data_IF_504168486509
#
_entry.id   IF_504168486509
#
_cell.length_a   1.000
_cell.length_b   1.000
_cell.length_c   1.000
_cell.angle_alpha   90.00
_cell.angle_beta   90.00
_cell.angle_gamma   90.00
#
_symmetry.space_group_name_H-M   'P 1'
#
loop_
_entity.id
_entity.type
_entity.pdbx_description
1 polymer ?
#
# COMPACT_ATOMS: atom_id res chain seq x y z
N UNK A 1 -1.35 18.96 22.41
CA UNK A 1 -1.36 17.75 22.47
C UNK A 1 -0.82 17.36 21.04
N UNK A 2 0.20 16.68 20.73
CA UNK A 2 0.30 15.93 19.68
C UNK A 2 -0.02 14.74 19.40
N UNK A 3 -0.98 14.55 18.98
CA UNK A 3 -1.51 13.12 18.72
C UNK A 3 -0.84 12.24 18.28
N UNK A 4 -1.22 10.97 18.13
CA UNK A 4 -0.39 10.13 17.45
C UNK A 4 -0.05 10.03 15.84
N UNK A 5 1.37 9.69 15.83
CA UNK A 5 1.48 9.98 13.66
C UNK A 5 2.06 8.27 14.15
N UNK A 6 2.02 7.57 12.80
CA UNK A 6 2.49 6.58 12.49
C UNK A 6 4.19 6.56 12.05
N UNK A 7 4.81 5.63 11.95
CA UNK A 7 5.90 5.55 11.02
C UNK A 7 5.41 5.75 9.63
N UNK A 8 6.13 6.59 9.22
CA UNK A 8 5.96 6.85 7.36
C UNK A 8 7.98 6.45 6.80
N UNK A 9 7.63 5.91 5.54
CA UNK A 9 8.71 5.75 4.70
C UNK A 9 8.19 5.32 3.48
N UNK A 10 9.62 5.91 2.26
CA UNK A 10 9.31 5.63 0.88
C UNK A 10 10.50 4.26 1.13
N UNK A 11 9.88 3.04 0.51
CA UNK A 11 10.27 1.84 0.66
C UNK A 11 9.97 1.26 -0.78
N UNK A 12 11.22 0.52 -1.40
CA UNK A 12 11.03 -0.56 -2.45
C UNK A 12 10.34 -1.91 -2.05
N UNK A 13 9.39 -2.20 -2.75
CA UNK A 13 8.95 -3.28 -2.93
C UNK A 13 9.65 -4.70 -3.71
N UNK A 14 9.54 -5.43 -2.91
CA UNK A 14 10.38 -6.19 -3.84
C UNK A 14 9.81 -7.91 -3.33
N UNK A 15 9.75 -9.30 -4.26
CA UNK A 15 9.58 -10.35 -4.18
C UNK A 15 8.56 -10.83 -3.15
N UNK A 16 6.83 -9.59 -3.51
CA UNK A 16 5.75 -10.00 -3.64
C UNK A 16 4.89 -10.81 -4.49
N UNK A 17 5.56 -10.83 -5.85
CA UNK A 17 4.74 -11.40 -6.95
C UNK A 17 3.90 -10.92 -7.71
N UNK A 18 3.90 -9.07 -7.25
CA UNK A 18 2.90 -8.37 -7.84
C UNK A 18 3.54 -7.26 -8.51
N UNK A 19 2.83 -6.25 -9.47
CA UNK A 19 2.95 -5.43 -10.49
C UNK A 19 3.62 -4.57 -9.05
N UNK A 20 3.64 -4.17 -8.20
CA UNK A 20 3.97 -3.18 -7.36
C UNK A 20 5.80 -3.92 -7.10
N UNK A 21 5.93 -4.70 -7.76
CA UNK A 21 7.53 -5.38 -7.87
C UNK A 21 8.59 -4.18 -8.08
N UNK A 22 9.46 -3.62 -7.72
CA UNK A 22 10.44 -2.92 -8.33
C UNK A 22 9.90 -1.54 -7.67
N UNK A 23 9.00 -0.89 -7.34
CA UNK A 23 8.01 0.42 -7.40
C UNK A 23 8.69 0.92 -5.76
N UNK A 24 8.81 2.58 -5.71
CA UNK A 24 9.10 2.71 -4.42
C UNK A 24 7.82 3.45 -4.32
N UNK A 25 7.24 3.28 -2.85
CA UNK A 25 5.83 3.66 -2.73
C UNK A 25 6.37 4.37 -1.19
N UNK A 26 4.65 5.09 -0.60
CA UNK A 26 5.12 5.78 0.71
C UNK A 26 4.52 4.50 1.32
N UNK A 27 4.72 3.80 2.76
CA UNK A 27 4.42 3.19 3.49
C UNK A 27 4.15 3.64 4.59
N UNK A 28 3.14 3.21 5.62
CA UNK A 28 2.87 3.78 7.19
C UNK A 28 3.13 1.92 7.48
N UNK A 29 3.63 2.41 9.54
CA UNK A 29 3.80 1.40 10.12
C UNK A 29 3.15 1.59 11.68
N UNK A 30 2.05 1.15 11.49
CA UNK A 30 1.27 1.36 12.85
C UNK A 30 1.36 0.55 13.90
N UNK A 31 1.10 1.17 15.39
CA UNK A 31 1.13 0.59 16.98
C UNK A 31 -0.04 -0.26 16.92
N UNK A 32 -1.45 -0.04 16.01
CA UNK A 32 -2.51 -0.55 16.55
C UNK A 32 -2.83 -2.34 15.82
N UNK A 33 -1.79 -2.35 14.67
CA UNK A 33 -1.29 -3.81 14.48
C UNK A 33 -0.33 -4.27 14.87
N UNK A 34 0.60 -3.59 16.17
CA UNK A 34 1.66 -4.22 16.43
C UNK A 34 2.89 -4.40 15.74
N UNK A 35 2.77 -3.10 14.63
CA UNK A 35 3.85 -3.35 13.76
C UNK A 35 3.79 -4.38 12.62
N UNK A 36 2.72 -4.87 12.31
CA UNK A 36 2.86 -6.49 11.61
C UNK A 36 3.03 -6.55 9.89
N UNK A 37 2.65 -5.22 9.52
CA UNK A 37 2.95 -4.96 8.03
C UNK A 37 2.88 -3.61 7.69
N UNK A 38 3.42 -3.50 6.87
CA UNK A 38 3.59 -2.38 5.93
C UNK A 38 2.10 -1.74 5.60
N UNK A 39 1.54 -0.52 5.44
CA UNK A 39 0.39 -0.43 5.11
C UNK A 39 0.27 0.63 3.99
N UNK A 40 0.07 0.36 3.01
CA UNK A 40 0.16 1.28 1.39
C UNK A 40 -0.55 2.75 1.57
N UNK A 41 0.69 3.79 2.21
CA UNK A 41 -0.54 5.05 2.35
C UNK A 41 -0.43 6.04 1.32
N UNK A 42 0.44 5.85 0.47
CA UNK A 42 0.44 6.43 -1.18
C UNK A 42 1.50 6.05 -2.11
N UNK A 43 1.36 6.70 -3.14
CA UNK A 43 2.15 5.87 -4.87
C UNK A 43 2.12 8.02 -5.47
N UNK A 44 3.27 7.58 -6.08
CA UNK A 44 3.42 8.51 -7.56
C UNK A 44 2.83 8.03 -8.35
N UNK A 45 2.68 8.91 -9.71
CA UNK A 45 1.41 8.98 -10.60
C UNK A 45 2.10 7.83 -11.49
N UNK A 46 3.37 7.62 -11.82
CA UNK A 46 4.41 6.55 -12.27
C UNK A 46 4.09 5.31 -12.21
N UNK A 47 3.66 4.95 -10.42
CA UNK A 47 3.33 4.27 -9.76
C UNK A 47 2.22 3.45 -10.14
N UNK A 48 0.86 4.33 -11.00
CA UNK A 48 -0.79 3.89 -10.39
C UNK A 48 -0.53 2.65 -11.27
N UNK A 49 -0.45 2.90 -12.57
CA UNK A 49 -1.08 1.73 -13.15
C UNK A 49 -0.31 0.06 -12.76
N UNK A 50 1.11 -0.38 -12.03
CA UNK A 50 1.38 -0.76 -10.65
C UNK A 50 0.52 -1.56 -9.78
N UNK A 51 0.19 -0.23 -9.48
CA UNK A 51 -0.80 0.09 -7.62
C UNK A 51 -2.27 -0.72 -8.18
N UNK A 52 -2.64 -0.53 -9.03
CA UNK A 52 -4.28 -0.38 -10.04
C UNK A 52 -3.96 -1.69 -10.33
N UNK A 53 -2.94 -2.49 -10.74
CA UNK A 53 -3.25 -3.93 -11.71
C UNK A 53 -3.01 -4.58 -9.87
N UNK A 54 -2.50 -4.37 -9.29
CA UNK A 54 -2.08 -4.97 -7.72
C UNK A 54 -3.33 -5.27 -7.00
N UNK A 55 -3.76 -4.13 -7.00
CA UNK A 55 -5.26 -3.96 -6.50
C UNK A 55 -6.43 -4.56 -6.70
N UNK A 56 -6.96 -5.16 -8.11
CA UNK A 56 -7.62 -5.73 -8.99
C UNK A 56 -6.83 -7.50 -8.91
N UNK A 57 -5.61 -7.78 -8.83
CA UNK A 57 -5.48 -9.12 -8.65
C UNK A 57 -5.14 -9.89 -7.37
N UNK A 58 -5.43 -8.28 -6.43
CA UNK A 58 -5.16 -8.92 -4.66
C UNK A 58 -6.78 -9.03 -4.32
N UNK A 59 -7.69 -7.81 -4.64
CA UNK A 59 -9.38 -8.16 -4.52
C UNK A 59 -10.07 -9.53 -5.22
N UNK A 60 -9.43 -9.31 -6.20
CA UNK A 60 -10.06 -10.90 -6.88
C UNK A 60 -9.97 -11.96 -6.26
N UNK A 61 -8.26 -12.09 -5.73
CA UNK A 61 -8.41 -13.21 -5.15
C UNK A 61 -9.13 -13.25 -3.53
N UNK A 62 -8.66 -11.97 -2.94
CA UNK A 62 -10.16 -12.00 -2.06
C UNK A 62 -11.41 -12.46 -1.70
N UNK A 63 -11.95 -12.42 -3.44
CA UNK A 63 -13.53 -12.38 -3.34
C UNK A 63 -13.98 -10.94 -3.09
N UNK A 64 -13.15 -9.81 -3.34
CA UNK A 64 -13.82 -8.36 -3.50
C UNK A 64 -14.01 -7.44 -4.15
N UNK A 65 -13.37 -7.66 -5.39
CA UNK A 65 -12.87 -6.66 -6.64
C UNK A 65 -14.54 -7.09 -7.15
N UNK A 66 -15.15 -5.92 -7.60
CA UNK A 66 -16.33 -5.66 -7.66
C UNK A 66 -16.44 -5.73 -9.46
N UNK A 67 -14.93 -5.90 -9.85
CA UNK A 67 -15.22 -5.93 -11.56
C UNK A 67 -14.81 -7.06 -11.92
N UNK A 68 -15.08 -7.86 -13.01
CA UNK A 68 -14.92 -9.09 -13.58
C UNK A 68 -13.44 -9.15 -14.69
N UNK A 69 -12.90 -7.84 -14.94
CA UNK A 69 -11.90 -7.96 -16.03
C UNK A 69 -10.85 -6.54 -15.35
N UNK A 70 -9.72 -6.56 -15.18
CA UNK A 70 -9.18 -5.45 -14.88
C UNK A 70 -9.22 -4.29 -16.05
N UNK A 71 -9.54 -4.30 -17.07
CA UNK A 71 -10.16 -3.03 -18.24
C UNK A 71 -11.22 -2.53 -17.61
N UNK A 72 -12.36 -3.48 -16.97
CA UNK A 72 -13.72 -2.23 -16.25
C UNK A 72 -12.98 -2.10 -15.09
N UNK A 73 -11.94 -2.19 -14.06
CA UNK A 73 -11.64 -1.92 -13.59
C UNK A 73 -10.72 -0.77 -13.43
N UNK A 74 -9.70 -0.70 -14.14
CA UNK A 74 -9.12 0.62 -15.60
C UNK A 74 -10.24 1.91 -15.55
N UNK A 75 -10.92 1.39 -15.70
CA UNK A 75 -12.38 2.67 -16.61
C UNK A 75 -12.94 3.05 -15.29
N UNK A 76 -12.74 2.29 -13.81
CA UNK A 76 -13.56 2.93 -12.89
C UNK A 76 -12.18 3.43 -11.45
N UNK A 77 -11.04 3.34 -12.38
CA UNK A 77 -10.23 3.51 -10.92
C UNK A 77 -9.69 4.77 -10.42
N UNK A 78 -9.95 5.64 -11.29
CA UNK A 78 -10.07 7.15 -10.48
C UNK A 78 -11.64 7.35 -9.27
N UNK A 79 -12.25 6.54 -9.44
CA UNK A 79 -13.74 6.60 -8.33
C UNK A 79 -14.01 5.46 -7.26
N UNK A 80 -12.41 4.50 -7.89
CA UNK A 80 -12.46 3.27 -7.03
C UNK A 80 -11.79 3.89 -5.35
N UNK A 81 -13.04 2.87 -4.61
CA UNK A 81 -12.27 3.16 -2.96
C UNK A 81 -11.89 1.34 -3.00
N UNK A 82 -10.31 1.74 -2.21
CA UNK A 82 -10.20 -0.09 -1.78
C UNK A 82 -11.27 0.01 -0.57
N UNK A 83 -11.29 -1.36 -0.71
CA UNK A 83 -12.54 -2.03 0.76
C UNK A 83 -12.06 -2.81 1.48
N UNK A 84 -10.43 -2.13 2.31
CA UNK A 84 -10.21 -2.28 3.23
C UNK A 84 -8.60 -2.07 2.86
N UNK A 85 -7.64 -2.24 4.05
CA UNK A 85 -6.25 -1.33 4.07
C UNK A 85 -5.10 -2.50 3.09
N UNK A 86 -4.30 -2.32 2.30
CA UNK A 86 -3.24 -2.95 1.48
C UNK A 86 -2.19 -3.25 2.27
N UNK A 87 -2.04 -4.15 2.30
CA UNK A 87 -0.46 -4.71 3.36
C UNK A 87 0.00 -5.35 2.75
N UNK A 88 1.46 -4.85 3.06
CA UNK A 88 2.96 -5.84 2.65
C UNK A 88 3.69 -5.86 3.62
N UNK A 89 4.03 -7.32 3.54
CA UNK A 89 5.47 -7.91 4.86
C UNK A 89 6.17 -7.23 4.88
N UNK A 90 7.11 -7.24 5.91
CA UNK A 90 8.09 -6.44 6.82
C UNK A 90 9.11 -6.49 5.53
N UNK A 91 8.93 -8.09 5.19
CA UNK A 91 10.61 -8.54 4.53
C UNK A 91 10.71 -8.33 3.19
N UNK A 92 9.60 -8.12 2.47
CA UNK A 92 9.37 -7.47 1.24
C UNK A 92 9.55 -6.21 0.92
N UNK A 93 10.06 -5.24 1.79
CA UNK A 93 10.15 -3.71 1.80
C UNK A 93 11.54 -3.35 2.65
N UNK A 94 11.82 -2.92 1.15
CA UNK A 94 13.77 -2.36 1.31
C UNK A 94 13.20 -0.55 1.76
N UNK A 95 13.89 -0.24 3.13
CA UNK A 95 13.64 1.26 3.04
C UNK A 95 14.59 2.41 2.93
N UNK A 96 13.98 3.09 1.82
CA UNK A 96 14.79 3.93 1.08
C UNK A 96 14.76 5.37 1.52
N UNK A 97 13.72 5.60 2.25
CA UNK A 97 13.89 6.76 2.92
C UNK A 97 13.20 6.40 4.44
N UNK A 98 12.95 7.67 5.71
CA UNK A 98 12.61 7.69 6.56
C UNK A 98 11.61 9.23 6.15
N UNK A 99 10.50 9.36 5.86
CA UNK A 99 9.98 10.67 5.52
C UNK A 99 9.37 10.97 7.21
N UNK A 100 8.34 10.14 7.98
CA UNK A 100 8.11 11.00 9.32
C UNK A 100 8.67 9.04 10.33
N UNK A 101 9.09 9.63 11.40
CA UNK A 101 9.05 8.89 12.63
C UNK A 101 7.97 8.48 13.29
N UNK A 102 7.81 7.73 13.98
CA UNK A 102 6.78 7.34 14.89
C UNK A 102 6.39 8.49 16.09
N UNK A 103 5.44 8.90 16.47
CA UNK A 103 5.33 9.98 17.41
C UNK A 103 4.08 9.37 18.32
N UNK A 104 4.57 8.75 19.59
CA UNK A 104 3.02 8.47 20.61
C UNK A 104 3.02 9.75 21.32
N UNK A 105 1.90 9.93 21.38
CA UNK A 105 1.64 11.28 22.08
C UNK A 105 1.54 11.16 23.51
N UNK A 106 1.96 11.95 24.31
CA UNK A 106 2.28 12.53 25.88
C UNK A 106 0.69 12.08 26.71
#
# INVERSE_FOLDING_TARGET
MSGYKPKVIEGKISGTGWPIDGHNLMLSLWDYDNYESWHLNYWKKEDDPAVMETMFITETKAGLCLYDTLTEFAEHWEEWEPEGIFCIPLDKVEIVKVLQEEVKGE
#
